data_IF_791090409120
#
_entry.id   IF_791090409120
#
_cell.length_a   1.000
_cell.length_b   1.000
_cell.length_c   1.000
_cell.angle_alpha   90.00
_cell.angle_beta   90.00
_cell.angle_gamma   90.00
#
_symmetry.space_group_name_H-M   'P 1'
#
loop_
_entity.id
_entity.type
_entity.pdbx_description
1 polymer ?
#
# COMPACT_ATOMS: atom_id res chain seq x y z
N UNK A 1 24.26 18.36 -12.60
CA UNK A 1 22.78 19.01 -13.20
C UNK A 1 22.67 20.02 -12.06
N UNK A 2 21.85 20.65 -13.00
CA UNK A 2 20.96 21.41 -11.62
C UNK A 2 19.72 20.97 -11.52
N UNK A 3 19.41 20.76 -10.07
CA UNK A 3 17.88 19.94 -9.94
C UNK A 3 17.10 20.70 -9.35
N UNK A 4 15.78 20.63 -10.34
CA UNK A 4 14.77 21.97 -10.19
C UNK A 4 14.08 21.07 -9.04
N UNK A 5 13.92 22.34 -7.75
CA UNK A 5 13.15 21.96 -6.69
C UNK A 5 11.90 22.62 -6.59
N UNK A 6 10.50 21.83 -6.08
CA UNK A 6 9.97 22.62 -5.83
C UNK A 6 8.86 22.33 -4.38
N UNK A 7 8.47 23.60 -4.09
CA UNK A 7 8.16 23.99 -2.86
C UNK A 7 5.97 23.56 -2.85
N UNK A 8 5.34 22.60 -2.62
CA UNK A 8 4.04 22.67 -2.34
C UNK A 8 3.47 22.98 -1.03
N UNK A 9 2.62 23.89 -1.29
CA UNK A 9 2.07 25.18 0.05
C UNK A 9 0.69 24.84 -0.08
N UNK A 10 -0.06 24.52 1.54
CA UNK A 10 -1.34 24.78 1.87
C UNK A 10 -1.81 23.05 1.75
N UNK A 11 -0.33 22.19 2.16
CA UNK A 11 -0.87 21.06 2.14
C UNK A 11 -2.28 20.83 2.98
N UNK A 12 -3.24 20.11 2.65
CA UNK A 12 -4.67 19.35 3.96
C UNK A 12 -3.52 18.83 4.43
N UNK A 13 -4.03 18.99 6.38
CA UNK A 13 -3.17 17.98 7.21
C UNK A 13 -3.66 16.71 7.48
N UNK A 14 -4.65 16.54 6.55
CA UNK A 14 -5.43 14.95 6.59
C UNK A 14 -4.59 14.76 5.40
N UNK A 15 -3.99 15.12 4.53
CA UNK A 15 -3.55 14.81 3.04
C UNK A 15 -1.65 14.12 3.52
N UNK A 16 -1.26 15.10 4.00
CA UNK A 16 0.10 15.45 5.27
C UNK A 16 0.53 14.40 5.73
N UNK A 17 -0.82 13.74 6.21
CA UNK A 17 -0.66 12.81 7.79
C UNK A 17 -0.61 11.32 6.65
N UNK A 18 -1.67 11.07 5.75
CA UNK A 18 -1.61 10.23 4.82
C UNK A 18 -0.24 9.69 4.42
N UNK A 19 0.29 10.63 3.58
CA UNK A 19 1.61 10.69 2.97
C UNK A 19 2.65 10.39 4.09
N UNK A 20 2.52 10.64 4.92
CA UNK A 20 3.77 10.62 5.94
C UNK A 20 3.41 9.06 6.48
N UNK A 21 1.99 8.66 6.83
CA UNK A 21 2.07 7.22 7.02
C UNK A 21 2.54 6.54 6.11
N UNK A 22 1.92 6.35 4.04
CA UNK A 22 2.91 6.07 3.44
C UNK A 22 4.19 5.80 3.43
N UNK A 23 4.89 6.90 3.42
CA UNK A 23 6.44 7.19 3.99
C UNK A 23 6.92 6.32 4.58
N UNK A 24 6.45 5.86 6.00
CA UNK A 24 6.69 4.94 7.04
C UNK A 24 6.73 3.77 6.69
N UNK A 25 5.60 3.27 5.83
CA UNK A 25 4.83 2.04 5.67
C UNK A 25 5.76 1.41 4.40
N UNK A 26 6.11 2.46 3.87
CA UNK A 26 7.36 1.72 2.59
C UNK A 26 8.29 1.48 2.74
N UNK A 27 9.18 2.92 3.29
CA UNK A 27 10.88 3.19 4.07
C UNK A 27 11.16 3.89 2.82
N UNK A 28 9.98 4.78 1.76
CA UNK A 28 10.48 5.65 1.19
C UNK A 28 10.48 6.99 1.59
N UNK A 29 11.63 7.87 0.99
CA UNK A 29 11.30 9.27 1.20
C UNK A 29 10.00 9.86 1.13
N UNK A 30 9.46 11.15 1.92
CA UNK A 30 8.02 11.55 1.67
C UNK A 30 8.44 12.43 0.18
N UNK A 31 8.97 13.06 -0.11
CA UNK A 31 9.48 13.75 -1.68
C UNK A 31 9.12 12.17 -3.08
N UNK A 32 9.70 10.98 -2.59
CA UNK A 32 9.40 10.15 -3.92
C UNK A 32 7.57 9.48 -3.61
N UNK A 33 7.05 9.77 -2.66
CA UNK A 33 6.04 8.87 -2.40
C UNK A 33 5.26 10.48 -3.17
N UNK A 34 5.49 11.30 -2.89
CA UNK A 34 4.53 13.10 -3.70
C UNK A 34 4.93 13.02 -5.38
N UNK A 35 6.43 12.19 -5.45
CA UNK A 35 6.64 12.39 -7.14
C UNK A 35 5.82 10.87 -7.63
N UNK A 36 5.75 10.18 -7.01
CA UNK A 36 5.18 9.08 -7.54
C UNK A 36 3.72 9.10 -7.69
N UNK A 37 2.70 9.48 -6.90
CA UNK A 37 1.71 9.93 -6.80
C UNK A 37 1.28 10.77 -7.90
N UNK A 38 2.03 12.68 -8.33
CA UNK A 38 2.20 13.20 -8.98
C UNK A 38 2.47 12.38 -10.25
N UNK A 39 3.08 11.91 -11.08
CA UNK A 39 3.26 11.26 -12.22
C UNK A 39 2.36 10.31 -12.41
N UNK A 40 2.07 9.06 -11.77
CA UNK A 40 0.81 8.40 -12.06
C UNK A 40 -0.76 9.33 -11.79
N UNK A 41 -0.76 10.43 -11.43
CA UNK A 41 -2.07 11.01 -11.75
C UNK A 41 -1.51 11.76 -13.42
N UNK A 42 -1.07 12.30 -13.24
CA UNK A 42 -0.70 13.19 -14.71
C UNK A 42 -0.39 11.94 -15.87
N UNK A 43 -0.65 11.04 -15.99
CA UNK A 43 -0.06 10.00 -16.60
C UNK A 43 0.99 9.97 -17.62
N UNK A 44 1.99 10.78 -17.00
CA UNK A 44 3.68 11.37 -17.66
C UNK A 44 4.33 9.86 -17.56
N UNK A 45 5.03 9.65 -18.66
CA UNK A 45 6.39 8.31 -18.82
C UNK A 45 7.15 8.69 -17.85
N UNK A 46 7.08 7.60 -16.57
CA UNK A 46 8.37 7.76 -15.96
C UNK A 46 9.48 7.28 -17.02
N UNK A 47 10.47 8.58 -16.96
CA UNK A 47 11.79 7.66 -17.29
C UNK A 47 12.72 7.05 -16.45
N UNK A 48 12.27 6.98 -15.36
CA UNK A 48 12.46 5.81 -14.53
C UNK A 48 11.63 4.31 -14.91
N UNK A 49 12.27 3.42 -15.37
CA UNK A 49 12.02 2.51 -15.15
C UNK A 49 11.09 1.37 -13.84
N UNK A 50 11.17 1.69 -12.93
CA UNK A 50 10.04 1.22 -12.07
C UNK A 50 8.54 2.04 -11.77
N UNK A 51 8.06 1.34 -13.14
CA UNK A 51 7.03 1.50 -13.58
C UNK A 51 5.57 1.04 -13.39
N UNK A 52 4.95 1.99 -12.21
CA UNK A 52 3.81 1.86 -12.21
C UNK A 52 3.15 0.36 -11.67
N UNK A 53 3.37 -0.42 -11.89
CA UNK A 53 3.52 -1.88 -11.08
C UNK A 53 3.64 -1.58 -10.18
N UNK A 54 4.54 -1.61 -9.74
CA UNK A 54 5.00 -1.45 -7.92
C UNK A 54 3.89 -0.75 -7.09
N UNK A 55 3.40 0.25 -7.90
CA UNK A 55 1.93 0.89 -7.48
C UNK A 55 1.05 0.92 -7.54
N UNK A 56 0.80 -0.06 -8.64
CA UNK A 56 -0.67 -0.94 -8.57
C UNK A 56 -0.48 -2.15 -7.76
N UNK A 57 0.50 -2.68 -8.08
CA UNK A 57 0.32 -4.21 -6.79
C UNK A 57 0.18 -3.56 -5.73
N UNK A 58 0.67 -2.45 -4.98
CA UNK A 58 0.55 -2.04 -3.46
C UNK A 58 -1.07 -1.39 -3.87
N UNK A 59 -1.34 -0.60 -4.68
CA UNK A 59 -3.27 -0.31 -4.67
C UNK A 59 -3.92 -1.72 -4.93
N UNK A 60 -3.57 -2.47 -5.17
CA UNK A 60 -4.28 -3.89 -5.71
C UNK A 60 -4.30 -5.04 -4.31
N UNK A 61 -3.60 -4.64 -3.31
CA UNK A 61 -3.21 -5.37 -2.52
C UNK A 61 -2.22 -6.49 -2.45
N UNK A 62 -1.43 -6.61 -3.47
CA UNK A 62 -0.22 -7.64 -3.16
C UNK A 62 0.16 -7.46 -1.61
N UNK A 63 0.20 -6.93 -0.94
CA UNK A 63 0.97 -7.05 0.81
C UNK A 63 -0.17 -8.06 1.22
N UNK A 64 -0.46 -9.41 0.89
CA UNK A 64 -0.94 -10.53 1.29
C UNK A 64 0.09 -11.82 0.36
N UNK A 65 1.45 -11.95 1.18
CA UNK A 65 1.88 -12.71 0.49
C UNK A 65 1.23 -14.19 0.42
N UNK A 66 1.75 -15.09 -0.26
CA UNK A 66 1.06 -16.38 -0.68
C UNK A 66 1.02 -16.80 1.06
N UNK A 67 2.03 -16.91 1.45
CA UNK A 67 1.82 -17.14 2.96
C UNK A 67 0.75 -17.13 3.94
N UNK A 68 0.84 -15.37 3.66
CA UNK A 68 -0.56 -14.27 4.60
C UNK A 68 -1.53 -14.60 4.05
N UNK A 69 -2.16 -15.40 2.55
CA UNK A 69 -3.08 -15.93 1.66
C UNK A 69 -3.52 -17.57 2.80
N UNK A 70 -2.00 -18.81 3.11
CA UNK A 70 -2.17 -19.67 3.24
C UNK A 70 -2.61 -19.63 4.93
N UNK A 71 -2.32 -18.91 5.57
CA UNK A 71 -2.38 -18.36 7.00
C UNK A 71 -4.17 -17.93 7.52
N UNK A 72 -4.48 -17.23 6.80
CA UNK A 72 -6.06 -17.22 6.60
C UNK A 72 -6.64 -17.86 6.15
N UNK A 73 -6.62 -18.47 5.36
CA UNK A 73 -7.34 -20.04 5.16
C UNK A 73 -7.60 -21.33 6.07
N UNK A 74 -6.35 -21.25 6.96
CA UNK A 74 -5.93 -21.89 7.78
C UNK A 74 -6.92 -21.69 9.31
N UNK A 75 -6.47 -20.35 9.32
CA UNK A 75 -7.47 -19.59 10.81
C UNK A 75 -9.31 -19.67 10.19
N UNK A 76 -9.73 -19.79 8.78
CA UNK A 76 -11.28 -20.05 8.52
C UNK A 76 -11.79 -21.34 8.62
N UNK A 77 -10.69 -22.22 8.64
CA UNK A 77 -10.88 -23.62 8.60
C UNK A 77 -11.15 -24.16 10.27
N UNK A 78 -10.11 -23.69 10.47
CA UNK A 78 -10.38 -23.70 12.42
C UNK A 78 -11.39 -23.04 12.94
N UNK A 79 -11.93 -21.76 12.44
CA UNK A 79 -12.87 -21.60 13.08
C UNK A 79 -14.07 -21.83 12.88
N UNK A 80 -14.02 -22.25 11.56
CA UNK A 80 -15.46 -23.19 11.01
C UNK A 80 -15.19 -24.84 11.86
N UNK A 81 -14.36 -25.11 12.09
CA UNK A 81 -14.74 -26.24 13.32
C UNK A 81 -15.20 -26.17 14.82
N UNK A 82 -14.30 -25.21 15.30
CA UNK A 82 -14.84 -25.14 16.40
C UNK A 82 -16.37 -24.54 16.59
N UNK A 83 -16.59 -23.86 15.50
CA UNK A 83 -18.67 -23.44 15.52
C UNK A 83 -18.98 -24.34 15.20
N UNK A 84 -18.62 -25.47 14.85
CA UNK A 84 -19.10 -27.03 14.29
C UNK A 84 -19.57 -27.87 15.65
N UNK A 85 -18.28 -27.82 16.80
CA UNK A 85 -18.09 -28.30 17.48
C UNK A 85 -19.01 -27.73 18.79
N UNK A 86 -19.37 -26.36 18.70
CA UNK A 86 -19.99 -25.80 19.55
C UNK A 86 -21.35 -26.39 19.00
N UNK A 87 -21.78 -26.42 18.59
CA UNK A 87 -23.07 -26.59 17.48
C UNK A 87 -23.26 -28.15 17.76
N UNK A 88 -22.41 -28.76 18.25
CA UNK A 88 -22.75 -30.34 18.77
C UNK A 88 -22.72 -30.73 20.25
N UNK A 89 -22.14 -29.42 20.53
CA UNK A 89 -22.00 -29.87 21.95
C UNK A 89 -23.43 -29.36 22.68
N UNK A 90 -24.27 -28.44 22.11
CA UNK A 90 -25.95 -28.37 22.37
C UNK A 90 -26.92 -29.16 22.05
#
# INVERSE_FOLDING_TARGET
>A
MPTIQYTLRNIPPALDKALRKRAKITGKSLNQIVLGDLVAHNHLPNNTNESLSEMLDWFIGRGVDNETIAVLDEEDRLQKRYMAEREWRK
#
